data_IF_223752351214
#
_entry.id   IF_223752351214
#
_cell.length_a   1.000
_cell.length_b   1.000
_cell.length_c   1.000
_cell.angle_alpha   90.00
_cell.angle_beta   90.00
_cell.angle_gamma   90.00
#
_symmetry.space_group_name_H-M   'P 1'
#
loop_
_entity.id
_entity.type
_entity.pdbx_description
1 polymer ?
#
# COMPACT_ATOMS: atom_id res chain seq x y z
N UNK A 1 7.86 -15.80 11.74
CA UNK A 1 8.30 -15.33 11.05
C UNK A 1 9.30 -14.26 11.80
N UNK A 2 8.91 -13.05 12.22
CA UNK A 2 9.28 -12.09 13.29
C UNK A 2 10.36 -12.36 14.65
N UNK A 3 9.08 -13.16 15.44
CA UNK A 3 9.10 -14.06 16.53
C UNK A 3 10.02 -15.36 16.33
N UNK A 4 10.28 -15.86 15.28
CA UNK A 4 10.96 -17.40 15.16
C UNK A 4 12.10 -16.94 15.84
N UNK A 5 12.64 -17.61 16.15
CA UNK A 5 14.08 -17.72 17.02
C UNK A 5 15.29 -17.68 16.16
N UNK A 6 14.69 -18.24 14.77
CA UNK A 6 15.81 -18.75 14.15
C UNK A 6 15.77 -17.98 12.72
N UNK A 7 14.54 -17.57 12.37
CA UNK A 7 14.23 -16.70 11.03
C UNK A 7 14.22 -15.31 11.29
N UNK A 8 14.04 -15.14 12.57
CA UNK A 8 14.22 -13.41 13.14
C UNK A 8 14.16 -12.22 11.97
N UNK A 9 13.35 -11.47 10.79
CA UNK A 9 12.71 -10.99 10.39
C UNK A 9 12.29 -9.52 11.09
N UNK A 10 13.12 -9.07 11.72
CA UNK A 10 13.02 -8.09 12.49
C UNK A 10 12.94 -6.29 12.41
N UNK A 11 13.25 -6.53 10.63
CA UNK A 11 13.23 -5.19 10.09
C UNK A 11 12.14 -5.32 8.89
N UNK A 12 11.42 -4.24 8.88
CA UNK A 12 10.75 -4.17 8.07
C UNK A 12 10.83 -2.57 6.97
N UNK A 13 11.75 -3.60 5.62
CA UNK A 13 12.14 -2.48 4.48
C UNK A 13 11.26 -1.43 3.77
N UNK A 14 9.99 -3.06 3.63
CA UNK A 14 9.33 -1.61 2.51
C UNK A 14 8.18 -2.14 2.53
N UNK A 15 6.86 -1.58 2.15
CA UNK A 15 5.64 -2.13 1.68
C UNK A 15 4.79 -1.40 0.43
N UNK A 16 4.85 -2.09 -0.78
CA UNK A 16 4.26 -1.22 -1.66
C UNK A 16 3.46 -2.42 -2.45
N UNK A 17 2.62 -1.93 -3.67
CA UNK A 17 1.72 -2.81 -4.37
C UNK A 17 2.18 -2.52 -5.72
N UNK A 18 1.47 -4.00 -6.39
CA UNK A 18 1.84 -3.63 -7.86
C UNK A 18 0.98 -4.07 -8.24
N UNK A 19 0.12 -3.40 -9.63
CA UNK A 19 -0.80 -3.79 -10.41
C UNK A 19 -0.37 -4.05 -11.60
N UNK A 20 -0.35 -5.16 -12.17
CA UNK A 20 -0.19 -5.86 -13.88
C UNK A 20 -1.16 -4.82 -14.42
N UNK A 21 -0.66 -4.67 -16.25
CA UNK A 21 -1.27 -4.53 -16.92
C UNK A 21 -2.53 -5.53 -17.57
N UNK A 22 -2.19 -6.36 -17.49
CA UNK A 22 -3.32 -7.64 -17.47
C UNK A 22 -4.41 -7.34 -16.69
N UNK A 23 -5.71 -7.16 -17.22
CA UNK A 23 -6.78 -7.05 -16.48
C UNK A 23 -7.17 -8.43 -15.36
N UNK A 24 -6.89 -9.44 -15.66
CA UNK A 24 -6.90 -10.56 -15.12
C UNK A 24 -6.71 -10.95 -13.92
N UNK A 25 -5.22 -10.49 -13.43
CA UNK A 25 -4.57 -10.49 -13.03
C UNK A 25 -4.30 -9.84 -11.27
N UNK A 26 -4.44 -10.40 -10.58
CA UNK A 26 -4.28 -9.63 -9.08
C UNK A 26 -3.72 -8.65 -8.64
N UNK A 27 -4.03 -7.55 -8.17
CA UNK A 27 -3.19 -6.68 -7.51
C UNK A 27 -2.21 -7.55 -6.21
N UNK A 28 -1.40 -7.38 -6.24
CA UNK A 28 -0.07 -7.89 -5.36
C UNK A 28 0.51 -6.86 -4.37
N UNK A 29 0.23 -7.25 -2.78
CA UNK A 29 1.02 -6.63 -2.04
C UNK A 29 1.94 -6.62 -1.67
N UNK A 30 3.10 -6.49 -1.63
CA UNK A 30 4.64 -6.71 -1.22
C UNK A 30 5.38 -6.13 -0.48
N UNK A 31 5.51 -7.14 0.96
CA UNK A 31 6.54 -7.01 1.95
C UNK A 31 7.52 -7.34 1.94
N UNK A 32 8.53 -6.34 2.00
CA UNK A 32 9.51 -6.69 2.02
C UNK A 32 10.21 -6.50 3.57
N UNK A 33 11.01 -7.62 3.72
CA UNK A 33 11.57 -8.31 5.29
C UNK A 33 13.24 -8.10 5.47
N UNK A 34 13.52 -7.97 5.95
CA UNK A 34 15.18 -7.95 6.30
C UNK A 34 15.06 -8.88 7.80
N UNK A 35 15.97 -10.05 7.24
CA UNK A 35 16.61 -10.44 9.18
C UNK A 35 17.97 -9.99 8.90
N UNK A 36 18.34 -8.48 10.21
CA UNK A 36 19.20 -8.08 10.49
C UNK A 36 20.41 -9.29 10.95
N UNK A 37 20.22 -10.06 11.59
CA UNK A 37 20.54 -10.90 12.55
C UNK A 37 21.53 -11.94 10.99
N UNK A 38 20.93 -12.47 10.18
CA UNK A 38 21.22 -13.36 8.98
C UNK A 38 21.58 -12.88 7.83
N UNK A 39 21.29 -11.27 7.86
CA UNK A 39 21.66 -11.00 6.60
C UNK A 39 20.32 -11.16 5.57
N UNK A 40 19.85 -11.94 5.56
CA UNK A 40 18.82 -12.36 4.58
C UNK A 40 17.69 -11.06 4.34
N UNK A 41 17.27 -11.22 3.21
CA UNK A 41 15.93 -10.35 2.74
C UNK A 41 15.03 -11.41 2.12
N UNK A 42 13.76 -10.87 2.41
CA UNK A 42 12.35 -11.87 2.31
C UNK A 42 11.44 -11.15 1.48
N UNK A 43 10.71 -11.57 0.61
CA UNK A 43 10.03 -11.04 -0.05
C UNK A 43 8.72 -11.72 0.25
N UNK A 44 7.58 -11.45 1.05
CA UNK A 44 6.32 -11.76 1.07
C UNK A 44 5.49 -10.87 -0.12
N UNK A 45 4.08 -11.64 -0.83
CA UNK A 45 3.38 -11.18 -1.76
C UNK A 45 1.96 -11.66 -1.59
N UNK A 46 1.15 -10.56 -1.30
CA UNK A 46 -0.29 -11.15 -1.02
C UNK A 46 -1.46 -10.74 -2.20
N UNK A 47 -1.77 -11.91 -3.18
CA UNK A 47 -2.43 -11.50 -4.18
C UNK A 47 -4.19 -11.02 -3.51
N UNK A 48 -4.30 -10.09 -4.45
CA UNK A 48 -5.66 -9.50 -4.34
C UNK A 48 -6.19 -9.46 -5.56
N UNK A 49 -7.33 -10.38 -5.69
CA UNK A 49 -8.40 -10.87 -6.75
C UNK A 49 -8.80 -9.33 -7.08
N UNK A 50 -9.14 -9.09 -7.95
CA UNK A 50 -10.28 -7.54 -8.21
C UNK A 50 -11.66 -7.47 -8.85
N UNK A 51 -12.01 -8.74 -8.65
CA UNK A 51 -13.57 -9.51 -8.56
C UNK A 51 -13.94 -9.04 -6.70
N UNK A 52 -12.70 -9.25 -5.76
CA UNK A 52 -13.65 -8.80 -4.20
C UNK A 52 -13.24 -7.83 -3.83
N UNK A 53 -13.65 -6.75 -2.66
CA UNK A 53 -12.85 -5.48 -1.56
C UNK A 53 -11.35 -5.68 -1.33
N UNK A 54 -10.66 -5.10 -1.91
CA UNK A 54 -9.06 -4.86 -1.64
C UNK A 54 -8.88 -4.34 -0.70
N UNK A 55 -8.68 -5.49 0.39
CA UNK A 55 -8.14 -5.50 1.71
C UNK A 55 -7.40 -6.49 1.99
N UNK A 56 -6.74 -6.19 2.60
CA UNK A 56 -5.74 -7.25 3.56
C UNK A 56 -5.62 -6.49 5.65
N UNK A 57 -5.08 -7.39 6.15
CA UNK A 57 -4.85 -7.02 7.45
C UNK A 57 -3.74 -5.88 7.85
N UNK A 58 -4.28 -5.53 8.88
CA UNK A 58 -2.93 -4.60 9.13
C UNK A 58 -1.67 -5.51 9.65
N UNK A 59 -0.09 -5.19 9.45
CA UNK A 59 0.79 -5.82 10.67
C UNK A 59 1.29 -4.36 11.12
N UNK A 60 0.90 -3.51 11.58
CA UNK A 60 1.09 -2.31 12.62
C UNK A 60 1.94 -2.61 13.90
N UNK A 61 0.90 -3.66 14.22
CA UNK A 61 0.68 -4.03 15.98
C UNK A 61 2.63 -4.97 15.94
N UNK A 62 2.79 -5.24 14.97
CA UNK A 62 4.21 -6.28 14.71
C UNK A 62 5.16 -5.46 14.12
N UNK A 63 5.06 -4.14 12.86
CA UNK A 63 6.15 -3.66 12.75
C UNK A 63 5.46 -2.56 12.86
N UNK A 64 5.60 -1.22 13.68
CA UNK A 64 5.42 0.17 13.92
C UNK A 64 5.84 0.77 12.47
N UNK A 65 6.50 0.29 11.76
CA UNK A 65 7.32 1.27 10.50
C UNK A 65 6.19 0.84 9.48
N UNK A 66 5.47 0.01 9.44
CA UNK A 66 4.26 -0.43 8.86
C UNK A 66 2.90 0.57 8.78
N UNK A 67 2.92 1.68 9.49
CA UNK A 67 2.03 2.35 9.63
C UNK A 67 1.93 3.70 8.42
N UNK A 68 3.32 4.14 8.16
CA UNK A 68 3.27 5.26 6.93
C UNK A 68 3.37 4.29 5.47
N UNK A 69 3.34 3.19 5.58
CA UNK A 69 3.89 2.36 4.25
C UNK A 69 2.10 2.11 4.36
N UNK A 70 1.67 1.29 4.82
CA UNK A 70 0.29 0.81 4.44
C UNK A 70 -0.37 2.05 4.22
N UNK A 71 -0.51 3.18 4.81
CA UNK A 71 -0.99 4.62 4.48
C UNK A 71 -0.56 4.90 2.87
N UNK A 72 0.67 4.68 2.72
CA UNK A 72 1.30 5.33 0.99
C UNK A 72 0.35 4.37 0.36
N UNK A 73 0.10 2.63 0.24
CA UNK A 73 -0.20 1.86 -0.25
C UNK A 73 -1.71 2.28 -0.54
N UNK A 74 -2.41 2.53 0.52
CA UNK A 74 -3.87 3.01 0.71
C UNK A 74 -4.34 4.23 -0.25
N UNK A 75 -3.35 5.24 -0.22
CA UNK A 75 -3.25 6.80 -0.68
C UNK A 75 -2.79 6.64 -2.41
N UNK A 76 -2.10 6.00 -2.66
CA UNK A 76 -1.67 5.07 -4.49
C UNK A 76 -2.61 4.31 -4.95
N UNK A 77 -3.02 3.35 -4.40
CA UNK A 77 -3.72 1.83 -4.74
C UNK A 77 -5.10 1.84 -4.24
N UNK A 78 -5.59 2.15 -3.19
CA UNK A 78 -6.84 2.16 -2.37
C UNK A 78 -6.84 0.63 -1.94
N UNK A 79 -6.02 0.23 -1.64
CA UNK A 79 -5.88 -1.51 -1.01
C UNK A 79 -6.05 -0.93 0.63
N UNK A 80 -7.30 -1.16 1.19
CA UNK A 80 -7.54 -0.97 2.50
C UNK A 80 -6.88 -2.19 3.61
N UNK A 81 -6.48 -1.61 4.77
CA UNK A 81 -5.56 -2.37 6.03
C UNK A 81 -6.40 -2.33 7.02
N UNK A 82 -7.34 -3.41 7.13
CA UNK A 82 -8.04 -3.73 8.42
C UNK A 82 -7.27 -3.82 9.52
N UNK A 83 -7.64 -3.09 10.67
CA UNK A 83 -7.20 -3.08 11.84
C UNK A 83 -6.26 -2.24 12.18
N UNK A 84 -5.67 -0.91 10.54
CA UNK A 84 -4.99 0.20 10.71
C UNK A 84 -5.41 0.91 11.97
N UNK A 85 -4.31 1.95 13.18
CA UNK A 85 -4.97 2.41 13.93
C UNK A 85 -5.26 4.24 13.25
N UNK A 86 -4.81 4.26 11.84
CA UNK A 86 -5.00 5.92 11.33
C UNK A 86 -4.83 5.86 9.72
N UNK A 87 -5.93 5.11 9.48
CA UNK A 87 -5.96 5.04 7.54
C UNK A 87 -6.34 6.10 6.88
N UNK A 88 -5.40 7.47 6.85
CA UNK A 88 -5.41 8.53 6.41
C UNK A 88 -4.81 8.64 5.34
N UNK A 89 -4.56 9.59 4.25
CA UNK A 89 -4.19 9.89 3.09
C UNK A 89 -3.16 10.42 3.36
N UNK A 90 -1.76 10.78 2.83
CA UNK A 90 -0.33 11.44 3.23
C UNK A 90 0.13 12.27 2.17
N UNK A 91 0.40 11.21 0.58
CA UNK A 91 1.11 12.14 -0.23
C UNK A 91 -0.12 12.90 -1.18
N UNK A 92 -1.34 12.68 -1.24
CA UNK A 92 -2.46 13.44 -1.36
C UNK A 92 -3.07 13.99 -0.97
N UNK A 93 -3.36 15.36 -1.27
CA UNK A 93 -4.03 16.28 -0.20
C UNK A 93 -5.49 15.92 0.64
N UNK A 94 -5.64 15.72 1.45
CA UNK A 94 -6.88 15.79 1.84
C UNK A 94 -8.55 15.55 1.24
N UNK A 95 -8.61 16.93 0.69
CA UNK A 95 -9.52 16.89 -0.54
C UNK A 95 -9.24 15.72 -1.81
N UNK A 96 -8.96 15.24 -1.75
CA UNK A 96 -8.49 14.70 -3.23
C UNK A 96 -9.34 13.71 -3.65
N UNK A 97 -10.10 13.95 -4.68
CA UNK A 97 -11.29 12.95 -4.94
C UNK A 97 -11.13 12.13 -6.09
N UNK A 98 -10.23 12.71 -6.77
CA UNK A 98 -10.12 11.73 -8.39
C UNK A 98 -9.51 10.04 -8.26
N UNK A 99 -9.11 9.88 -7.18
CA UNK A 99 -8.77 8.48 -6.92
C UNK A 99 -7.31 7.70 -6.51
N UNK A 100 -7.21 7.10 -6.67
CA UNK A 100 -6.03 6.07 -6.61
C UNK A 100 -5.19 6.37 -7.83
N UNK A 101 -3.91 7.06 -7.74
CA UNK A 101 -2.81 7.37 -8.92
C UNK A 101 -2.05 6.66 -9.17
N UNK A 102 -1.71 5.50 -8.72
CA UNK A 102 -0.77 4.70 -9.32
C UNK A 102 -1.46 3.61 -9.85
N UNK A 103 -2.74 3.09 -9.45
CA UNK A 103 -3.62 2.06 -10.76
C UNK A 103 -3.37 2.21 -11.93
N UNK A 104 -3.77 1.02 -12.79
CA UNK A 104 -3.03 1.15 -14.38
C UNK A 104 -4.29 1.91 -15.05
N UNK A 105 -5.62 2.11 -14.66
CA UNK A 105 -6.81 2.46 -14.84
C UNK A 105 -6.76 4.23 -14.88
N UNK A 106 -5.94 4.65 -13.85
CA UNK A 106 -5.61 5.99 -13.81
C UNK A 106 -5.05 6.54 -14.87
N UNK A 107 -5.90 7.98 -15.36
CA UNK A 107 -5.09 8.64 -16.77
C UNK A 107 -3.74 9.58 -16.35
N UNK A 108 -3.18 9.24 -16.83
CA UNK A 108 -1.87 10.22 -16.83
C UNK A 108 -1.76 11.84 -15.85
N UNK A 109 -2.67 12.15 -16.23
CA UNK A 109 -2.78 14.07 -16.42
C UNK A 109 -4.06 14.01 -15.52
N UNK A 110 -4.40 13.04 -14.04
CA UNK A 110 -5.26 12.95 -13.62
C UNK A 110 -7.07 13.39 -14.45
N UNK A 111 -7.95 13.00 -13.91
CA UNK A 111 -9.51 13.37 -13.92
C UNK A 111 -10.36 15.08 -14.31
N UNK A 112 -9.24 15.75 -13.76
CA UNK A 112 -9.47 17.37 -13.32
C UNK A 112 -8.05 18.00 -14.51
N UNK A 113 -8.37 19.18 -14.42
CA UNK A 113 -7.79 20.17 -14.42
C UNK A 113 -7.08 20.69 -12.99
N UNK A 114 -5.82 20.88 -13.20
CA UNK A 114 -5.02 22.03 -11.86
C UNK A 114 -6.73 23.20 -11.60
N UNK A 115 -7.35 23.67 -12.35
CA UNK A 115 -8.03 24.92 -12.06
C UNK A 115 -9.24 24.31 -11.23
N UNK A 116 -9.85 23.39 -11.54
CA UNK A 116 -10.99 22.39 -11.04
C UNK A 116 -10.50 21.38 -9.75
N UNK A 117 -9.34 21.05 -9.49
CA UNK A 117 -8.64 20.32 -8.61
C UNK A 117 -8.58 21.52 -7.52
N UNK A 118 -8.31 23.45 -7.82
CA UNK A 118 -8.01 23.77 -6.85
C UNK A 118 -10.03 24.45 -6.28
N UNK A 119 -10.49 24.49 -7.32
CA UNK A 119 -11.90 24.65 -7.20
C UNK A 119 -12.57 23.99 -6.11
N UNK A 120 -12.20 22.49 -6.21
CA UNK A 120 -13.00 21.53 -5.06
C UNK A 120 -11.76 21.25 -3.65
N UNK A 121 -10.85 21.40 -3.59
CA UNK A 121 -10.21 21.72 -2.61
C UNK A 121 -9.97 23.36 -1.30
N UNK A 122 -11.02 24.14 -1.97
CA UNK A 122 -11.48 25.15 -1.26
C UNK A 122 -13.18 25.07 -0.94
#
# INVERSE_FOLDING_TARGET
LKNDPVERYDYLTDITAVEYRDRELPIEVVYQLRSLKRKLDLRLKVELPKDRPLEVDTITDLWKGANWLEREVWDMFGIRFAGHPDLRRILMWETYSEGHPLRKDFPLRGRFSRAEQTHRAL
#
